data_IF_286615706771
#
_entry.id   IF_286615706771
#
_cell.length_a   1.000
_cell.length_b   1.000
_cell.length_c   1.000
_cell.angle_alpha   90.00
_cell.angle_beta   90.00
_cell.angle_gamma   90.00
#
_symmetry.space_group_name_H-M   'P 1'
#
loop_
_entity.id
_entity.type
_entity.pdbx_description
1 polymer ?
#
# COMPACT_ATOMS: atom_id res chain seq x y z
N UNK A 1 -31.61 22.99 -58.05
CA UNK A 1 -32.83 23.39 -57.15
C UNK A 1 -32.56 23.38 -55.66
N UNK A 2 -31.93 24.62 -55.11
CA UNK A 2 -33.59 25.33 -54.56
C UNK A 2 -34.10 24.72 -53.45
N UNK A 3 -33.58 25.43 -52.35
CA UNK A 3 -34.35 25.88 -51.10
C UNK A 3 -33.77 25.80 -49.49
N UNK A 4 -33.15 27.11 -49.17
CA UNK A 4 -33.74 28.30 -48.66
C UNK A 4 -34.48 27.55 -47.47
N UNK A 5 -34.21 28.58 -46.10
CA UNK A 5 -35.07 28.98 -45.29
C UNK A 5 -34.97 28.15 -44.03
N UNK A 6 -34.71 28.84 -42.83
CA UNK A 6 -35.28 30.09 -41.96
C UNK A 6 -34.73 30.18 -40.79
N UNK A 7 -34.34 31.52 -40.13
CA UNK A 7 -34.14 31.83 -38.81
C UNK A 7 -35.56 31.41 -38.01
N UNK A 8 -34.76 31.23 -36.63
CA UNK A 8 -35.52 31.70 -35.60
C UNK A 8 -34.81 32.25 -34.29
N UNK A 9 -34.51 33.21 -34.11
CA UNK A 9 -33.91 34.21 -32.85
C UNK A 9 -34.70 33.56 -31.79
N UNK A 10 -34.24 33.38 -30.52
CA UNK A 10 -34.86 33.67 -28.97
C UNK A 10 -34.31 33.77 -28.47
N UNK A 11 -34.29 35.71 -28.27
CA UNK A 11 -33.53 35.92 -26.63
C UNK A 11 -34.36 35.56 -25.51
N UNK A 12 -33.82 35.01 -24.70
CA UNK A 12 -34.64 35.13 -23.33
C UNK A 12 -33.47 34.92 -22.32
N UNK A 13 -33.91 36.28 -21.95
CA UNK A 13 -33.20 36.93 -20.52
C UNK A 13 -33.78 36.27 -19.53
N UNK A 14 -33.40 35.33 -18.49
CA UNK A 14 -32.89 34.73 -17.35
C UNK A 14 -32.43 35.49 -16.34
N UNK A 15 -32.75 36.28 -15.82
CA UNK A 15 -32.27 36.94 -14.70
C UNK A 15 -32.48 35.71 -13.43
N UNK A 16 -31.43 34.62 -13.12
CA UNK A 16 -32.01 33.91 -11.74
C UNK A 16 -30.69 34.35 -10.57
N UNK A 17 -30.96 35.36 -10.07
CA UNK A 17 -30.42 35.61 -8.54
C UNK A 17 -30.07 34.26 -7.67
N UNK A 18 -28.69 33.37 -8.28
CA UNK A 18 -28.38 32.23 -6.93
C UNK A 18 -27.66 33.04 -6.13
N UNK A 19 -28.15 32.69 -5.09
CA UNK A 19 -27.55 33.07 -3.55
C UNK A 19 -26.78 32.59 -4.03
N UNK A 20 -25.51 33.12 -3.59
CA UNK A 20 -24.16 31.82 -3.47
C UNK A 20 -23.98 31.69 -1.75
N UNK A 21 -24.79 30.81 -1.69
CA UNK A 21 -24.53 29.86 -0.11
C UNK A 21 -23.07 29.44 -0.25
N UNK A 22 -22.25 30.18 0.28
CA UNK A 22 -20.88 29.40 0.88
C UNK A 22 -20.88 28.40 0.92
N UNK A 23 -19.96 27.29 0.09
CA UNK A 23 -19.68 25.86 0.56
C UNK A 23 -19.25 25.80 1.41
N UNK A 24 -19.30 24.68 2.42
CA UNK A 24 -18.26 24.81 3.32
C UNK A 24 -17.05 24.51 2.48
N UNK A 25 -15.80 24.73 3.06
CA UNK A 25 -14.26 24.40 2.97
C UNK A 25 -14.96 23.16 3.27
N UNK A 26 -13.67 22.29 3.00
CA UNK A 26 -13.43 21.06 3.26
C UNK A 26 -12.41 21.35 4.52
N UNK A 27 -12.89 20.92 5.68
CA UNK A 27 -11.84 20.52 6.80
C UNK A 27 -11.01 19.73 6.37
N UNK A 28 -9.89 20.15 6.10
CA UNK A 28 -8.63 19.34 6.06
C UNK A 28 -8.91 18.09 7.65
N UNK A 29 -8.93 17.16 7.59
CA UNK A 29 -8.84 16.59 8.83
C UNK A 29 -7.77 16.26 8.61
N UNK A 30 -6.71 16.67 9.53
CA UNK A 30 -5.57 16.28 9.50
C UNK A 30 -5.80 14.92 10.44
N UNK A 31 -5.71 14.09 9.39
CA UNK A 31 -5.07 12.05 9.81
C UNK A 31 -4.04 12.38 11.06
N UNK A 32 -3.95 11.75 12.02
CA UNK A 32 -2.83 12.52 12.72
C UNK A 32 -1.68 11.38 12.51
N UNK A 33 -0.32 12.06 11.91
CA UNK A 33 0.37 11.40 11.15
C UNK A 33 1.16 10.14 12.26
N UNK A 34 0.64 9.10 11.25
CA UNK A 34 0.96 7.61 11.88
C UNK A 34 2.40 7.67 12.16
N UNK A 35 2.87 7.83 13.69
CA UNK A 35 3.99 7.48 13.74
C UNK A 35 4.60 6.09 13.65
N UNK A 36 4.99 5.72 12.63
CA UNK A 36 5.71 5.21 11.78
C UNK A 36 7.72 5.10 13.01
N UNK A 37 7.67 3.35 12.77
CA UNK A 37 8.90 3.34 13.81
C UNK A 37 9.93 2.57 12.98
N UNK A 38 11.17 2.94 12.97
CA UNK A 38 12.07 1.82 12.54
C UNK A 38 12.51 0.74 12.96
N UNK A 39 12.28 -0.22 12.50
CA UNK A 39 11.97 -1.53 12.72
C UNK A 39 13.45 -2.62 11.85
N UNK A 40 14.47 -1.97 11.26
CA UNK A 40 15.26 -2.14 10.26
C UNK A 40 16.18 -2.73 10.83
N UNK A 41 16.81 -2.33 12.30
CA UNK A 41 18.11 -3.33 12.86
C UNK A 41 17.11 -4.55 13.52
N UNK A 42 16.01 -4.63 13.83
CA UNK A 42 15.90 -5.57 14.64
C UNK A 42 15.39 -6.89 13.59
N UNK A 43 14.30 -6.30 12.58
CA UNK A 43 14.43 -7.38 11.33
C UNK A 43 15.82 -8.14 11.03
N UNK A 44 16.46 -7.25 10.70
CA UNK A 44 18.23 -7.67 10.26
C UNK A 44 18.95 -8.69 11.21
N UNK A 45 18.72 -8.15 12.58
CA UNK A 45 18.66 -8.93 13.57
C UNK A 45 18.64 -10.81 13.65
N UNK A 46 17.54 -10.90 13.31
CA UNK A 46 17.16 -12.09 13.32
C UNK A 46 17.27 -13.22 12.07
N UNK A 47 17.96 -12.18 11.31
CA UNK A 47 18.58 -13.15 9.42
C UNK A 47 19.81 -13.24 9.68
N UNK A 48 19.89 -14.46 8.95
CA UNK A 48 21.30 -14.75 8.11
C UNK A 48 21.49 -13.14 7.34
N UNK A 49 22.98 -12.73 7.55
CA UNK A 49 23.71 -12.09 6.91
C UNK A 49 23.53 -11.53 5.51
N UNK A 50 22.98 -12.96 4.57
CA UNK A 50 22.85 -12.60 3.75
C UNK A 50 21.54 -12.48 2.98
N UNK A 51 20.58 -12.98 3.74
CA UNK A 51 19.52 -12.39 3.83
C UNK A 51 18.64 -10.98 4.29
N UNK A 52 19.50 -10.37 5.80
CA UNK A 52 19.76 -9.50 6.23
C UNK A 52 19.97 -8.30 4.94
N UNK A 53 21.02 -8.86 4.21
CA UNK A 53 21.57 -7.72 2.99
C UNK A 53 20.34 -6.83 2.24
N UNK A 54 19.15 -8.16 1.74
CA UNK A 54 18.46 -8.02 0.91
C UNK A 54 17.28 -7.08 1.38
N UNK A 55 17.10 -6.84 2.80
CA UNK A 55 15.95 -5.86 3.49
C UNK A 55 16.84 -4.86 3.63
N UNK A 56 15.95 -3.73 2.57
CA UNK A 56 16.14 -2.24 2.75
C UNK A 56 15.75 -1.95 3.75
N UNK A 57 14.29 -1.73 4.23
CA UNK A 57 13.80 -0.95 5.36
C UNK A 57 13.20 -2.32 5.95
N UNK A 58 12.71 -1.51 7.45
CA UNK A 58 11.63 -2.09 7.95
C UNK A 58 10.74 -1.51 9.11
N UNK A 59 9.24 -0.81 8.96
CA UNK A 59 8.95 0.15 9.36
C UNK A 59 7.41 -0.32 10.20
N UNK A 60 7.50 0.00 11.32
CA UNK A 60 6.46 -0.58 11.84
C UNK A 60 5.21 1.03 11.58
N UNK A 61 4.26 0.49 10.89
CA UNK A 61 3.59 1.87 10.58
C UNK A 61 1.84 1.68 11.44
N UNK A 62 1.92 0.60 11.90
CA UNK A 62 0.84 0.91 13.29
C UNK A 62 1.46 -0.17 14.35
N UNK A 63 0.99 0.07 15.25
CA UNK A 63 0.86 -1.26 16.56
C UNK A 63 0.79 -2.83 15.89
N UNK A 64 2.44 -3.04 15.79
CA UNK A 64 2.55 -4.83 15.68
C UNK A 64 1.95 -4.69 14.07
N UNK A 65 1.93 -4.16 13.42
CA UNK A 65 1.91 -3.80 11.71
C UNK A 65 3.30 -3.44 11.34
N UNK A 66 4.58 -4.28 10.29
CA UNK A 66 5.25 -4.16 10.14
C UNK A 66 5.21 -4.23 8.43
N UNK A 67 6.27 -3.57 7.95
CA UNK A 67 6.23 -3.58 6.35
C UNK A 67 7.38 -3.68 6.23
N UNK A 68 8.26 -4.32 5.06
CA UNK A 68 9.57 -4.74 4.90
C UNK A 68 9.95 -4.46 3.67
N UNK A 69 10.51 -3.70 3.76
CA UNK A 69 11.08 -3.43 1.93
C UNK A 69 12.30 -4.24 1.74
N UNK A 70 12.10 -4.44 0.35
CA UNK A 70 13.06 -5.40 -0.09
C UNK A 70 14.11 -5.21 -1.38
N UNK A 71 14.77 -5.82 -1.85
CA UNK A 71 15.56 -6.08 -2.96
C UNK A 71 15.26 -7.40 -4.03
N UNK A 72 14.42 -7.94 -3.36
CA UNK A 72 13.61 -8.91 -3.75
C UNK A 72 12.86 -9.07 -5.00
N UNK A 73 12.94 -9.83 -6.80
CA UNK A 73 12.15 -9.15 -7.44
C UNK A 73 11.50 -10.92 -7.60
N UNK A 74 9.90 -10.75 -7.48
CA UNK A 74 9.54 -12.21 -7.77
C UNK A 74 9.24 -12.40 -9.01
N UNK A 75 10.00 -13.52 -9.47
CA UNK A 75 10.07 -14.00 -10.70
C UNK A 75 8.80 -14.68 -12.13
N UNK A 76 7.32 -14.30 -10.78
CA UNK A 76 6.38 -13.82 -11.40
C UNK A 76 5.64 -15.42 -12.59
N UNK A 77 5.67 -16.13 -11.77
CA UNK A 77 5.37 -18.07 -12.17
C UNK A 77 5.37 -19.11 -11.28
N UNK A 78 6.13 -19.09 -10.62
CA UNK A 78 6.87 -19.87 -9.90
C UNK A 78 6.74 -20.11 -8.38
N UNK A 79 5.39 -20.87 -7.34
CA UNK A 79 5.07 -19.93 -6.01
C UNK A 79 5.88 -20.84 -5.10
N UNK A 80 7.24 -21.49 -5.47
CA UNK A 80 8.55 -21.73 -4.67
C UNK A 80 9.39 -21.39 -5.41
N UNK A 81 9.65 -20.54 -6.04
CA UNK A 81 11.55 -19.44 -6.54
C UNK A 81 12.12 -19.81 -5.06
N UNK A 82 13.24 -19.64 -5.68
CA UNK A 82 13.75 -19.36 -4.57
C UNK A 82 13.95 -17.97 -3.62
N UNK A 83 13.65 -17.32 -4.74
CA UNK A 83 13.48 -15.52 -4.30
C UNK A 83 11.76 -15.54 -3.19
N UNK A 84 11.11 -16.18 -3.66
CA UNK A 84 10.13 -16.45 -2.60
C UNK A 84 10.34 -17.55 -1.38
N UNK A 85 10.90 -18.21 -1.51
CA UNK A 85 11.65 -18.61 0.05
C UNK A 85 12.12 -18.09 0.89
N UNK A 86 13.02 -16.87 0.23
CA UNK A 86 13.36 -16.10 0.74
C UNK A 86 12.80 -14.93 1.21
N UNK A 87 12.16 -14.41 0.72
CA UNK A 87 10.55 -13.61 1.06
C UNK A 87 9.87 -14.18 2.27
N UNK A 88 9.49 -15.37 2.16
CA UNK A 88 8.87 -16.10 3.37
C UNK A 88 9.61 -16.22 5.19
N UNK A 89 11.07 -16.52 4.34
CA UNK A 89 11.76 -16.27 5.42
C UNK A 89 12.26 -14.92 6.11
N UNK A 90 12.23 -13.98 5.87
CA UNK A 90 12.18 -12.83 5.96
C UNK A 90 10.67 -12.30 6.77
N UNK A 91 9.87 -12.79 5.68
CA UNK A 91 8.36 -12.68 7.09
C UNK A 91 8.39 -13.36 8.23
N UNK A 92 8.69 -14.69 8.00
CA UNK A 92 8.37 -15.55 9.51
C UNK A 92 9.55 -14.94 10.58
N UNK A 93 10.49 -14.18 9.86
CA UNK A 93 11.55 -13.72 11.02
C UNK A 93 10.85 -12.69 11.62
N UNK A 94 10.64 -11.61 11.40
CA UNK A 94 9.23 -10.12 11.31
C UNK A 94 8.38 -10.76 11.67
N UNK A 95 7.87 -11.69 12.01
CA UNK A 95 6.81 -12.19 12.72
C UNK A 95 6.76 -12.83 14.30
N UNK A 96 8.48 -12.87 14.04
CA UNK A 96 8.78 -13.19 15.78
C UNK A 96 9.29 -12.37 16.38
N UNK A 97 9.44 -11.30 15.86
CA UNK A 97 9.24 -9.71 16.81
C UNK A 97 8.28 -10.12 17.97
N UNK A 98 8.49 -9.16 18.87
CA UNK A 98 7.45 -8.94 20.01
C UNK A 98 6.46 -7.93 19.76
N UNK A 99 5.22 -8.49 20.23
CA UNK A 99 3.76 -7.59 20.09
C UNK A 99 3.39 -7.72 18.26
N UNK A 100 3.96 -8.58 16.99
CA UNK A 100 3.92 -8.59 16.02
C UNK A 100 2.87 -9.09 15.84
N UNK A 101 1.89 -8.98 14.91
CA UNK A 101 0.37 -9.33 14.13
C UNK A 101 0.34 -9.55 12.73
N UNK A 102 1.01 -8.59 12.30
CA UNK A 102 0.46 -8.33 10.68
C UNK A 102 2.17 -7.96 10.34
N UNK A 103 2.59 -8.67 9.58
CA UNK A 103 3.45 -8.32 8.01
C UNK A 103 3.04 -8.31 6.60
N UNK A 104 3.98 -7.06 6.19
CA UNK A 104 3.98 -7.37 5.18
C UNK A 104 5.50 -7.01 3.94
N UNK A 105 6.15 -7.89 3.72
CA UNK A 105 7.11 -8.04 2.75
C UNK A 105 6.81 -7.70 1.51
N UNK A 106 7.99 -6.60 1.15
CA UNK A 106 7.25 -6.19 -0.76
C UNK A 106 8.46 -6.50 -1.09
N UNK A 107 8.44 -7.05 -2.60
CA UNK A 107 9.54 -6.58 -3.77
C UNK A 107 10.69 -5.39 -3.80
N UNK A 108 11.00 -5.71 -4.54
CA UNK A 108 12.14 -3.99 -4.83
C UNK A 108 10.74 -2.88 -5.64
N UNK A 109 9.81 -3.31 -6.17
CA UNK A 109 8.79 -2.35 -7.06
C UNK A 109 8.03 -2.11 -5.92
N UNK A 110 8.48 -2.11 -4.65
CA UNK A 110 6.94 -1.89 -3.36
C UNK A 110 5.74 -2.59 -3.57
N UNK A 111 5.46 -3.57 -4.38
CA UNK A 111 4.82 -4.74 -4.93
C UNK A 111 4.78 -5.87 -3.16
N UNK A 112 3.18 -5.97 -2.78
CA UNK A 112 3.19 -6.78 -1.48
C UNK A 112 3.46 -8.79 -2.48
N UNK A 113 4.65 -9.16 -1.72
CA UNK A 113 5.00 -10.70 -2.02
C UNK A 113 4.56 -11.32 -1.06
N UNK A 114 4.37 -11.11 0.03
CA UNK A 114 4.57 -12.21 1.03
C UNK A 114 4.33 -11.56 2.29
N UNK A 115 3.13 -12.47 2.98
CA UNK A 115 1.81 -11.80 4.12
C UNK A 115 1.55 -12.46 5.04
N UNK A 116 1.41 -12.03 6.40
CA UNK A 116 0.95 -12.60 7.47
C UNK A 116 0.71 -12.09 8.26
N UNK A 117 -0.84 -12.51 8.82
CA UNK A 117 -1.71 -11.93 9.52
C UNK A 117 -3.01 -11.42 8.46
N UNK A 118 -2.60 -11.90 7.18
CA UNK A 118 -3.32 -11.14 6.35
C UNK A 118 -4.96 -12.56 6.46
N UNK A 119 -6.09 -12.18 5.36
CA UNK A 119 -7.12 -13.24 5.33
C UNK A 119 -7.15 -14.10 4.04
N UNK A 120 -5.86 -13.56 3.10
CA UNK A 120 -5.15 -14.22 2.01
C UNK A 120 -4.27 -15.07 2.29
N UNK A 121 -3.49 -15.68 3.64
CA UNK A 121 -3.04 -16.51 3.98
C UNK A 121 -3.51 -17.34 5.01
N UNK A 122 -3.03 -18.88 5.48
CA UNK A 122 -3.50 -18.98 6.57
C UNK A 122 -3.29 -18.84 7.58
N UNK A 123 -3.74 -18.73 9.09
CA UNK A 123 -3.99 -18.27 10.24
C UNK A 123 -2.57 -18.92 10.91
N UNK A 124 -1.32 -17.60 11.22
CA UNK A 124 -0.20 -17.82 12.03
C UNK A 124 0.80 -18.62 10.99
N UNK A 125 0.66 -18.52 9.68
CA UNK A 125 1.64 -18.78 8.40
C UNK A 125 2.00 -17.00 7.31
N UNK A 126 3.28 -17.73 7.06
CA UNK A 126 3.17 -16.44 5.95
C UNK A 126 3.37 -17.09 4.83
N UNK A 127 2.67 -16.17 3.67
CA UNK A 127 2.39 -16.90 2.93
C UNK A 127 2.06 -16.01 1.14
N UNK A 128 2.92 -15.82 0.17
CA UNK A 128 2.84 -15.40 -1.06
C UNK A 128 1.51 -15.15 -1.22
N UNK A 129 0.78 -13.75 -2.27
CA UNK A 129 -0.21 -13.31 -2.78
C UNK A 129 -0.01 -12.33 -4.02
#
# INVERSE_FOLDING_TARGET
MKRTYLAAAFVGVALLSACASPAPEPTATTEPAAMSVDRTADVKAELAEATAALVTRATETEPGRIEVETTIVDPRGDDSSPEAQIAVQVCEMAAKLPDVNYVNVKEADGTSFVLFGHPLVPEGECGEV
#
